data_IF_898765718416
#
_entry.id   IF_898765718416
#
_cell.length_a   1.000
_cell.length_b   1.000
_cell.length_c   1.000
_cell.angle_alpha   90.00
_cell.angle_beta   90.00
_cell.angle_gamma   90.00
#
_symmetry.space_group_name_H-M   'P 1'
#
loop_
_entity.id
_entity.type
_entity.pdbx_description
1 polymer ?
#
# COMPACT_ATOMS: atom_id res chain seq x y z
N UNK A 1 -24.37 -11.43 4.83
CA UNK A 1 -23.79 -10.58 3.50
C UNK A 1 -22.18 -10.75 3.55
N UNK A 2 -21.43 -10.95 2.69
CA UNK A 2 -20.02 -10.86 2.29
C UNK A 2 -19.74 -9.63 2.48
N UNK A 3 -18.72 -9.66 2.72
CA UNK A 3 -17.85 -8.16 2.74
C UNK A 3 -16.35 -8.25 2.43
N UNK A 4 -16.17 -7.60 1.36
CA UNK A 4 -15.02 -7.26 0.76
C UNK A 4 -13.71 -6.02 1.08
N UNK A 5 -12.91 -6.01 1.38
CA UNK A 5 -11.98 -5.36 1.79
C UNK A 5 -11.40 -4.63 0.30
N UNK A 6 -11.27 -3.26 -0.04
CA UNK A 6 -10.62 -2.58 -1.19
C UNK A 6 -9.32 -1.59 -0.55
N UNK A 7 -8.38 -1.81 -1.53
CA UNK A 7 -7.18 -1.08 -1.17
C UNK A 7 -6.84 -0.25 -2.25
N UNK A 8 -6.98 0.99 -2.34
CA UNK A 8 -6.77 2.15 -3.00
C UNK A 8 -5.22 2.44 -4.21
N UNK A 9 -5.90 2.79 -4.96
CA UNK A 9 -4.22 2.93 -6.14
C UNK A 9 -3.69 4.28 -5.55
N UNK A 10 -3.38 4.82 -6.55
CA UNK A 10 -2.09 6.16 -6.98
C UNK A 10 -3.28 7.04 -7.10
N UNK A 11 -3.42 8.58 -6.35
CA UNK A 11 -4.45 9.54 -6.19
C UNK A 11 -4.79 9.47 -5.00
N UNK A 12 -4.88 8.54 -4.04
CA UNK A 12 -5.58 8.68 -2.89
C UNK A 12 -4.72 9.43 -1.59
N UNK A 13 -3.70 10.03 -2.16
CA UNK A 13 -3.05 10.57 -1.16
C UNK A 13 -3.53 11.77 -0.77
N UNK A 14 -3.30 12.11 -0.10
CA UNK A 14 -3.56 13.64 0.53
C UNK A 14 -2.27 15.07 1.04
N UNK A 15 -2.51 15.57 1.25
CA UNK A 15 -1.50 16.81 1.71
C UNK A 15 -1.18 16.22 3.03
N UNK A 16 -0.33 16.02 3.34
CA UNK A 16 0.48 16.05 4.64
C UNK A 16 1.00 14.07 4.80
N UNK A 17 0.19 13.52 3.80
CA UNK A 17 0.44 11.68 3.95
C UNK A 17 2.04 11.53 3.54
N UNK A 18 2.43 10.88 4.83
CA UNK A 18 3.76 10.64 4.94
C UNK A 18 4.86 11.96 4.96
N UNK A 19 4.59 12.91 5.78
CA UNK A 19 5.29 13.94 6.14
C UNK A 19 5.86 13.66 6.79
N UNK A 20 5.90 13.23 7.93
CA UNK A 20 7.32 12.53 8.75
C UNK A 20 8.03 11.54 8.23
N UNK A 21 7.54 11.16 7.45
CA UNK A 21 8.62 9.88 7.12
C UNK A 21 9.87 10.71 5.77
N UNK A 22 9.15 11.62 5.09
CA UNK A 22 9.64 12.19 4.28
C UNK A 22 11.09 13.13 4.72
N UNK A 23 10.23 13.55 5.97
CA UNK A 23 11.12 14.88 6.49
C UNK A 23 11.97 14.30 7.21
N UNK A 24 12.22 13.18 7.72
CA UNK A 24 13.03 12.46 8.91
C UNK A 24 14.10 11.35 7.40
N UNK A 25 13.30 10.81 6.49
CA UNK A 25 14.28 10.28 5.56
C UNK A 25 13.93 11.24 4.11
N UNK A 26 15.03 12.13 3.63
CA UNK A 26 14.79 13.12 2.69
C UNK A 26 15.17 11.99 1.46
N UNK A 27 15.65 11.09 0.88
CA UNK A 27 15.46 10.10 0.15
C UNK A 27 13.86 9.56 -0.27
N UNK A 28 13.30 9.34 0.93
CA UNK A 28 11.73 9.21 0.21
C UNK A 28 11.04 10.17 0.18
N UNK A 29 10.87 11.00 -0.93
CA UNK A 29 10.53 12.13 -1.39
C UNK A 29 9.54 11.68 -2.26
N UNK A 30 7.89 11.11 -1.48
CA UNK A 30 7.05 11.12 -2.45
C UNK A 30 6.96 11.22 -3.40
N UNK A 31 7.20 12.38 -4.30
CA UNK A 31 6.94 12.69 -5.94
C UNK A 31 7.50 12.14 -6.58
N UNK A 32 8.33 10.90 -6.37
CA UNK A 32 8.77 10.29 -7.44
C UNK A 32 7.73 9.09 -7.54
N UNK A 33 6.98 8.36 -8.61
CA UNK A 33 6.09 7.15 -8.29
C UNK A 33 7.25 5.86 -7.70
N UNK A 34 8.45 6.04 -8.00
CA UNK A 34 9.04 4.47 -7.62
C UNK A 34 8.86 4.99 -6.31
N UNK A 35 8.74 5.88 -5.58
CA UNK A 35 8.71 6.33 -3.90
C UNK A 35 7.50 6.29 -3.32
N UNK A 36 6.52 6.77 -4.33
CA UNK A 36 5.10 7.09 -3.77
C UNK A 36 4.28 5.68 -3.84
N UNK A 37 4.47 4.73 -4.77
CA UNK A 37 3.81 3.25 -5.28
C UNK A 37 4.26 2.33 -3.41
N UNK A 38 5.22 2.15 -3.28
CA UNK A 38 5.93 1.52 -1.86
C UNK A 38 5.26 1.95 -0.57
N UNK A 39 5.48 3.57 -0.38
CA UNK A 39 4.89 4.29 0.61
C UNK A 39 3.59 4.06 0.80
N UNK A 40 2.29 4.44 -0.31
CA UNK A 40 0.98 4.28 -0.07
C UNK A 40 0.86 2.38 0.06
N UNK A 41 1.40 1.46 -0.56
CA UNK A 41 1.79 0.14 0.40
C UNK A 41 1.39 0.17 1.83
N UNK A 42 2.69 0.38 2.18
CA UNK A 42 3.23 0.67 3.66
C UNK A 42 2.05 0.87 4.79
N UNK A 43 1.47 2.37 4.20
CA UNK A 43 0.28 2.82 5.27
C UNK A 43 -0.90 1.97 4.88
N UNK A 44 -1.43 1.42 3.61
CA UNK A 44 -2.47 0.75 3.72
C UNK A 44 -2.50 -0.36 4.56
N UNK A 45 -1.39 -1.11 4.77
CA UNK A 45 -1.04 -2.34 5.46
C UNK A 45 -0.97 -1.99 7.16
N UNK A 46 -0.63 -0.73 7.23
CA UNK A 46 -0.65 -0.02 8.67
C UNK A 46 -1.83 0.48 9.11
N UNK A 47 -2.74 1.22 8.11
CA UNK A 47 -4.09 1.05 8.47
C UNK A 47 -4.80 -0.21 9.14
N UNK A 48 -4.39 -1.11 8.22
CA UNK A 48 -4.96 -2.37 8.34
C UNK A 48 -4.41 -3.38 9.64
N UNK A 49 -3.33 -3.33 9.99
CA UNK A 49 -2.54 -3.86 11.68
C UNK A 49 -3.63 -2.70 12.78
N UNK A 50 -3.50 -1.67 12.03
CA UNK A 50 -3.90 -0.54 13.26
C UNK A 50 -5.78 -1.19 13.66
N UNK A 51 -6.39 -1.42 12.57
CA UNK A 51 -7.96 -1.95 12.32
C UNK A 51 -7.54 -3.76 13.37
N UNK A 52 -6.50 -4.03 12.95
CA UNK A 52 -6.47 -5.71 13.74
C UNK A 52 -6.11 -5.14 14.97
N UNK A 53 -5.30 -4.28 15.82
CA UNK A 53 -5.02 -4.43 16.86
C UNK A 53 -6.18 -4.05 17.80
N UNK A 54 -7.18 -3.70 17.43
CA UNK A 54 -8.49 -3.16 17.74
C UNK A 54 -9.62 -3.63 17.75
N UNK A 55 -9.27 -5.35 17.48
CA UNK A 55 -9.70 -6.83 16.96
C UNK A 55 -10.47 -7.18 15.73
N UNK A 56 -10.51 -6.15 15.00
CA UNK A 56 -10.61 -6.05 13.71
C UNK A 56 -10.03 -7.34 13.06
N UNK A 57 -11.05 -9.05 12.62
CA UNK A 57 -10.05 -9.71 12.23
C UNK A 57 -10.31 -9.65 10.64
N UNK A 58 -9.36 -10.14 9.84
CA UNK A 58 -9.63 -9.47 7.94
C UNK A 58 -10.11 -11.05 8.02
N UNK A 59 -9.75 -12.12 8.27
CA UNK A 59 -9.63 -13.04 8.21
C UNK A 59 -11.22 -13.83 8.65
N UNK A 60 -11.15 -13.54 9.36
CA UNK A 60 -12.95 -13.65 10.19
C UNK A 60 -13.99 -12.76 9.28
N UNK A 61 -13.90 -11.54 8.87
CA UNK A 61 -14.75 -10.57 8.90
C UNK A 61 -14.83 -10.52 7.58
N UNK A 62 -13.91 -10.96 6.57
CA UNK A 62 -13.78 -10.13 5.01
C UNK A 62 -13.55 -11.59 3.92
N UNK A 63 -14.50 -11.49 3.15
CA UNK A 63 -14.59 -12.88 2.31
C UNK A 63 -13.48 -12.58 1.11
N UNK A 64 -13.47 -11.53 0.55
CA UNK A 64 -12.35 -10.70 -0.56
C UNK A 64 -11.72 -9.61 -0.16
N UNK A 65 -9.98 -9.95 -1.02
CA UNK A 65 -9.71 -8.11 -1.15
C UNK A 65 -9.60 -8.11 -2.30
N UNK A 66 -9.58 -6.76 -2.45
CA UNK A 66 -9.44 -6.18 -4.38
C UNK A 66 -8.17 -5.09 -4.03
N UNK A 67 -7.95 -4.70 -4.96
CA UNK A 67 -7.45 -3.15 -4.89
C UNK A 67 -7.50 -2.77 -6.66
N UNK A 68 -6.85 -1.48 -6.56
CA UNK A 68 -6.56 -0.71 -7.23
C UNK A 68 -5.39 -0.32 -7.97
N UNK A 69 -4.97 -1.04 -9.02
CA UNK A 69 -3.85 -0.41 -9.72
C UNK A 69 -2.91 -1.00 -8.49
N UNK A 70 -2.04 0.03 -8.29
CA UNK A 70 -0.48 -0.49 -7.14
C UNK A 70 -1.83 -1.22 -5.89
N UNK A 71 -2.84 -1.01 -5.59
CA UNK A 71 -3.55 -1.21 -4.25
C UNK A 71 -3.66 -2.43 -4.58
N UNK A 72 -3.51 -3.41 -5.39
CA UNK A 72 -3.45 -4.83 -5.67
C UNK A 72 -2.43 -5.44 -4.90
N UNK A 73 -1.09 -4.96 -4.86
CA UNK A 73 0.09 -5.44 -4.41
C UNK A 73 -0.34 -5.33 -2.65
N UNK A 74 -0.99 -4.21 -2.22
CA UNK A 74 -1.44 -4.34 -1.00
C UNK A 74 -2.33 -5.36 -0.65
N UNK A 75 -3.64 -5.69 -1.21
CA UNK A 75 -4.23 -6.90 -1.13
C UNK A 75 -3.91 -7.55 -0.96
N UNK A 76 -2.78 -8.60 -1.80
CA UNK A 76 -2.12 -9.88 -1.91
C UNK A 76 -1.13 -9.50 -0.48
N UNK A 77 -0.71 -8.16 -0.53
CA UNK A 77 -0.10 -8.64 1.18
C UNK A 77 -0.51 -8.89 1.92
N UNK A 78 -1.91 -8.31 2.13
CA UNK A 78 -2.48 -8.16 3.09
C UNK A 78 -3.31 -9.86 3.23
N UNK A 79 -3.82 -10.57 2.53
CA UNK A 79 -4.16 -11.80 2.23
C UNK A 79 -3.20 -12.77 2.48
N UNK A 80 -1.72 -12.37 2.72
CA UNK A 80 -0.75 -12.98 2.74
C UNK A 80 -0.49 -13.85 1.62
N UNK A 81 -0.53 -14.20 0.32
CA UNK A 81 -0.39 -14.31 -1.00
C UNK A 81 1.15 -13.96 -1.30
N UNK A 82 1.87 -12.39 -0.65
CA UNK A 82 2.93 -12.38 -1.00
C UNK A 82 3.37 -11.27 0.06
N UNK A 83 4.97 -11.82 0.48
CA UNK A 83 5.29 -10.97 1.71
C UNK A 83 5.28 -9.51 1.22
N UNK A 84 4.74 -8.84 2.65
CA UNK A 84 5.37 -7.30 2.83
C UNK A 84 6.51 -6.77 1.90
N UNK A 85 8.13 -7.46 2.16
CA UNK A 85 8.95 -7.45 1.44
C UNK A 85 9.37 -7.04 -0.34
N UNK A 86 8.57 -8.66 -0.16
CA UNK A 86 8.51 -8.47 -1.94
C UNK A 86 7.55 -8.02 -2.60
N UNK A 87 6.66 -7.84 -2.04
CA UNK A 87 5.56 -6.52 -2.70
C UNK A 87 6.31 -5.29 -2.43
N UNK A 88 6.92 -4.63 -1.58
CA UNK A 88 7.90 -3.59 -1.92
C UNK A 88 8.44 -3.82 -2.69
N UNK A 89 9.18 -4.81 -3.25
CA UNK A 89 10.49 -5.07 -4.06
C UNK A 89 9.74 -4.64 -5.41
N UNK A 90 8.57 -5.70 -5.83
CA UNK A 90 7.93 -5.18 -6.62
C UNK A 90 7.13 -4.05 -7.22
N UNK A 91 6.52 -3.18 -6.12
CA UNK A 91 6.69 -1.61 -6.17
C UNK A 91 7.45 -0.93 -6.81
N UNK A 92 8.76 -0.56 -6.05
CA UNK A 92 9.57 -0.73 -6.44
C UNK A 92 10.20 -0.82 -7.95
N UNK A 93 10.34 -1.54 -8.58
CA UNK A 93 9.97 -1.92 -10.30
C UNK A 93 9.25 -1.41 -10.94
N UNK A 94 8.07 -1.66 -10.34
CA UNK A 94 7.02 -0.93 -11.20
C UNK A 94 7.05 0.20 -11.19
N UNK A 95 7.53 1.09 -10.64
CA UNK A 95 7.54 2.46 -10.29
C UNK A 95 8.36 2.97 -10.94
N UNK A 96 10.06 2.67 -10.94
CA UNK A 96 10.90 2.70 -11.63
C UNK A 96 10.60 2.45 -12.95
N UNK A 97 9.76 1.90 -13.48
CA UNK A 97 9.34 1.24 -14.75
C UNK A 97 8.23 2.25 -15.23
N UNK A 98 7.90 2.64 -14.64
CA UNK A 98 6.56 4.03 -15.15
C UNK A 98 7.28 4.92 -15.14
N UNK A 99 8.48 5.21 -14.46
CA UNK A 99 9.24 6.53 -14.80
C UNK A 99 9.98 6.78 -15.97
N UNK A 100 10.46 6.16 -16.63
CA UNK A 100 11.41 5.99 -17.79
C UNK A 100 10.34 5.58 -18.73
N UNK A 101 8.82 5.35 -18.52
CA UNK A 101 8.22 5.15 -19.81
C UNK A 101 7.26 6.52 -20.08
N UNK A 102 7.51 7.66 -18.98
CA UNK A 102 7.60 9.18 -19.97
C UNK A 102 8.62 10.02 -19.96
#
# INVERSE_FOLDING_TARGET
MAVAFTFPGQGSQAVGMGKDLADQFPEARLTLTANAQPALMAVSLAAMRALEARGFSLKDKVAYVAGHSLGEYSALAAAGFVSIGDAAKLLRTRGNAMQAAV
#
